data_IF_150206146069
#
_entry.id   IF_150206146069
#
_cell.length_a   1.000
_cell.length_b   1.000
_cell.length_c   1.000
_cell.angle_alpha   90.00
_cell.angle_beta   90.00
_cell.angle_gamma   90.00
#
_symmetry.space_group_name_H-M   'P 1'
#
loop_
_entity.id
_entity.type
_entity.pdbx_description
1 polymer ?
#
# COMPACT_ATOMS: atom_id res chain seq x y z
N UNK A 1 13.91 -6.29 24.84
CA UNK A 1 13.94 -5.62 23.93
C UNK A 1 13.01 -5.42 23.12
N UNK A 2 11.83 -4.64 22.73
CA UNK A 2 10.88 -5.29 22.90
C UNK A 2 10.43 -5.54 21.15
N UNK A 3 10.87 -6.98 20.87
CA UNK A 3 10.13 -6.78 19.66
C UNK A 3 8.53 -7.34 19.33
N UNK A 4 7.98 -5.99 19.39
CA UNK A 4 6.66 -5.88 19.31
C UNK A 4 6.02 -5.92 17.73
N UNK A 5 6.01 -7.70 17.05
CA UNK A 5 5.74 -7.35 15.54
C UNK A 5 4.19 -6.29 15.34
N UNK A 6 4.14 -5.36 15.17
CA UNK A 6 3.37 -4.56 14.78
C UNK A 6 2.34 -5.22 13.88
N UNK A 7 1.08 -5.38 14.62
CA UNK A 7 -0.27 -6.11 13.96
C UNK A 7 -0.51 -5.55 12.24
N UNK A 8 -0.94 -5.93 11.55
CA UNK A 8 -0.93 -5.41 10.04
C UNK A 8 -2.06 -4.28 10.18
N UNK A 9 -3.12 -4.82 10.90
CA UNK A 9 -4.04 -3.18 11.23
C UNK A 9 -3.51 -1.96 11.49
N UNK A 10 -2.58 -2.40 12.40
CA UNK A 10 -1.94 -0.92 12.95
C UNK A 10 -0.85 -0.09 11.66
N UNK A 11 -0.24 -1.04 11.13
CA UNK A 11 0.69 0.08 9.62
C UNK A 11 -0.13 -0.23 9.17
N UNK A 12 -1.55 -0.74 8.14
CA UNK A 12 -2.62 -0.04 7.88
C UNK A 12 -3.18 1.60 7.93
N UNK A 13 -3.63 1.36 9.19
CA UNK A 13 -4.03 2.68 9.80
C UNK A 13 -3.06 3.71 9.58
N UNK A 14 -1.81 3.27 9.95
CA UNK A 14 -0.88 4.39 9.97
C UNK A 14 -0.73 5.02 8.56
N UNK A 15 -0.46 4.17 7.69
CA UNK A 15 -0.47 4.11 6.06
C UNK A 15 -1.46 5.42 5.53
N UNK A 16 -2.63 4.87 6.14
CA UNK A 16 -4.00 5.86 5.74
C UNK A 16 -3.90 7.27 6.72
N UNK A 17 -3.61 7.12 7.84
CA UNK A 17 -2.98 8.20 8.30
C UNK A 17 -2.24 9.37 7.68
N UNK A 18 -1.17 9.27 7.06
CA UNK A 18 -0.25 9.45 6.59
C UNK A 18 -0.60 9.98 5.26
N UNK A 19 -1.46 9.14 4.64
CA UNK A 19 -2.15 9.37 3.23
C UNK A 19 -2.87 10.64 3.22
N UNK A 20 -4.16 11.04 4.57
CA UNK A 20 -4.55 12.66 4.46
C UNK A 20 -3.81 13.15 4.93
N UNK A 21 -2.84 13.42 6.03
CA UNK A 21 -2.05 14.50 5.87
C UNK A 21 -1.21 14.61 4.98
N UNK A 22 -0.90 14.05 3.89
CA UNK A 22 -0.07 14.20 3.22
C UNK A 22 -1.13 14.85 2.10
N UNK A 23 -2.60 14.33 1.55
CA UNK A 23 -3.11 14.89 0.52
C UNK A 23 -3.82 16.97 1.37
N UNK A 24 -3.60 16.55 2.51
CA UNK A 24 -4.04 18.30 3.44
C UNK A 24 -2.81 19.15 2.90
N UNK A 25 -1.87 18.57 3.25
CA UNK A 25 -0.83 19.63 3.44
C UNK A 25 -0.27 20.10 1.79
N UNK A 26 -0.55 19.20 0.79
CA UNK A 26 -0.27 19.95 -0.69
C UNK A 26 -1.65 20.43 -1.13
N UNK A 27 -3.00 20.28 -0.13
CA UNK A 27 -3.78 21.28 -0.69
C UNK A 27 -3.74 22.99 -0.03
N UNK A 28 -2.91 22.96 1.38
CA UNK A 28 -2.70 23.88 1.90
C UNK A 28 -1.55 24.33 1.66
N UNK A 29 -0.34 24.19 1.14
CA UNK A 29 0.58 24.73 0.42
C UNK A 29 0.33 25.00 -1.02
N UNK A 30 -0.36 24.19 -2.15
CA UNK A 30 -1.22 24.93 -3.06
C UNK A 30 -2.31 26.32 -2.51
N UNK A 31 -2.94 26.11 -1.43
CA UNK A 31 -3.79 27.26 -1.46
C UNK A 31 -2.79 28.70 -1.37
N UNK A 32 -1.33 28.29 -0.39
CA UNK A 32 -0.75 29.35 0.06
C UNK A 32 -0.14 29.96 -0.81
N UNK A 33 0.59 29.54 -1.86
CA UNK A 33 1.24 29.54 -3.11
C UNK A 33 0.02 30.11 -4.29
N UNK A 34 -1.03 29.77 -4.44
CA UNK A 34 -1.82 30.56 -5.75
C UNK A 34 -2.69 31.57 -5.11
N UNK A 35 -3.59 31.12 -3.78
CA UNK A 35 -4.40 31.81 -3.31
C UNK A 35 -5.42 32.08 -3.66
N UNK A 36 -6.11 30.60 -4.47
CA UNK A 36 -7.00 30.07 -5.29
C UNK A 36 -7.65 28.57 -4.67
N UNK A 37 -8.47 28.75 -3.55
CA UNK A 37 -9.13 27.55 -3.30
C UNK A 37 -9.32 26.71 -4.59
N UNK A 38 -9.63 26.62 -5.53
CA UNK A 38 -10.59 25.85 -7.04
C UNK A 38 -8.91 25.18 -7.07
N UNK A 39 -7.61 25.93 -7.21
CA UNK A 39 -7.05 25.44 -7.85
C UNK A 39 -6.03 24.45 -6.88
N UNK A 40 -6.45 24.85 -5.56
CA UNK A 40 -5.73 23.69 -4.41
C UNK A 40 -6.73 22.48 -4.61
N UNK A 41 -8.22 23.05 -4.18
CA UNK A 41 -9.40 21.60 -4.43
C UNK A 41 -8.60 20.63 -6.03
N UNK A 42 -8.56 21.17 -7.20
CA UNK A 42 -8.36 20.41 -8.37
C UNK A 42 -7.01 19.49 -7.97
N UNK A 43 -6.04 20.13 -7.41
CA UNK A 43 -4.48 19.41 -7.11
C UNK A 43 -4.82 18.49 -6.19
N UNK A 44 -5.29 18.45 -4.81
CA UNK A 44 -5.89 17.78 -3.91
C UNK A 44 -6.07 16.29 -4.66
N UNK A 45 -7.54 16.99 -5.52
CA UNK A 45 -8.10 16.00 -6.09
C UNK A 45 -7.40 15.16 -7.10
N UNK A 46 -6.64 15.13 -8.07
CA UNK A 46 -5.80 14.85 -8.79
C UNK A 46 -4.61 13.99 -8.11
N UNK A 47 -4.50 14.67 -6.55
CA UNK A 47 -3.40 13.50 -5.95
C UNK A 47 -4.06 12.45 -5.17
N UNK A 48 -5.11 12.53 -4.58
CA UNK A 48 -5.82 11.15 -4.27
C UNK A 48 -6.66 10.52 -5.14
N UNK A 49 -7.17 10.81 -6.43
CA UNK A 49 -7.47 9.82 -7.70
C UNK A 49 -5.92 8.73 -7.99
N UNK A 50 -4.65 9.45 -8.66
CA UNK A 50 -3.45 9.15 -8.82
C UNK A 50 -2.74 8.18 -7.89
N UNK A 51 -3.19 8.69 -6.27
CA UNK A 51 -2.84 7.65 -5.46
C UNK A 51 -3.11 6.41 -5.25
N UNK A 52 -5.07 6.61 -5.21
CA UNK A 52 -6.02 5.13 -5.36
C UNK A 52 -5.64 4.53 -6.81
N UNK A 53 -5.31 4.97 -7.58
CA UNK A 53 -5.55 4.21 -9.22
C UNK A 53 -4.13 3.25 -8.89
N UNK A 54 -3.05 3.97 -8.69
CA UNK A 54 -1.71 3.48 -8.30
C UNK A 54 -1.56 2.42 -7.03
N UNK A 55 -2.31 2.45 -6.10
CA UNK A 55 -2.33 1.58 -4.86
C UNK A 55 -3.28 0.30 -5.54
N UNK A 56 -4.17 0.73 -6.04
CA UNK A 56 -4.93 -0.33 -6.87
C UNK A 56 -4.00 -1.45 -7.76
N UNK A 57 -3.12 -0.76 -8.77
CA UNK A 57 -2.55 -1.73 -9.19
C UNK A 57 -1.25 -1.94 -8.57
N UNK A 58 -0.80 -1.53 -7.25
CA UNK A 58 0.01 -1.88 -6.18
C UNK A 58 -0.61 -3.46 -5.96
N UNK A 59 -1.52 -3.36 -4.83
CA UNK A 59 -2.57 -4.09 -4.77
C UNK A 59 -2.53 -5.60 -5.59
N UNK A 60 -2.76 -5.27 -6.49
CA UNK A 60 -3.19 -6.12 -7.96
C UNK A 60 -1.83 -6.94 -8.08
N UNK A 61 -0.91 -6.41 -8.27
CA UNK A 61 0.59 -7.19 -8.60
C UNK A 61 1.07 -7.69 -7.20
N UNK A 62 0.87 -7.09 -5.83
CA UNK A 62 1.34 -7.80 -5.22
C UNK A 62 0.57 -9.51 -4.95
N UNK A 63 -0.72 -8.86 -5.18
CA UNK A 63 -1.36 -10.20 -4.95
C UNK A 63 -1.40 -11.47 -6.08
N UNK A 64 -0.22 -10.96 -7.21
CA UNK A 64 -0.26 -11.92 -8.68
C UNK A 64 1.28 -12.80 -7.49
N UNK A 65 1.99 -11.66 -7.43
CA UNK A 65 3.54 -11.96 -6.73
C UNK A 65 3.20 -13.10 -5.63
N UNK A 66 2.72 -12.99 -4.75
CA UNK A 66 1.79 -13.68 -3.26
C UNK A 66 1.74 -14.99 -3.58
N UNK A 67 1.06 -14.98 -4.86
CA UNK A 67 0.21 -16.38 -5.40
C UNK A 67 1.03 -16.78 -6.00
N UNK A 68 1.82 -16.20 -6.81
CA UNK A 68 3.16 -17.27 -7.14
C UNK A 68 4.06 -17.92 -6.41
N UNK A 69 4.66 -16.84 -5.08
CA UNK A 69 5.50 -17.10 -3.91
C UNK A 69 4.91 -18.73 -3.12
N UNK A 70 3.40 -18.75 -3.27
CA UNK A 70 2.69 -19.31 -2.71
C UNK A 70 2.43 -20.86 -3.49
N UNK A 71 2.32 -20.94 -4.00
CA UNK A 71 2.59 -22.02 -5.47
C UNK A 71 4.12 -22.86 -5.36
N UNK A 72 5.22 -22.02 -5.29
CA UNK A 72 6.53 -22.34 -5.71
C UNK A 72 6.23 -23.24 -3.74
N UNK A 73 6.04 -22.58 -2.57
CA UNK A 73 6.29 -22.72 -1.78
C UNK A 73 5.54 -24.05 -1.17
N UNK A 74 4.50 -24.07 -1.56
CA UNK A 74 3.36 -26.27 -1.62
C UNK A 74 4.23 -27.13 -2.67
N UNK A 75 4.75 -26.46 -4.03
CA UNK A 75 5.30 -27.67 -5.15
C UNK A 75 6.16 -28.02 -4.45
N UNK A 76 7.40 -27.17 -3.41
CA UNK A 76 8.61 -27.52 -2.25
C UNK A 76 7.65 -28.16 -1.50
N UNK A 77 7.11 -28.22 -0.54
CA UNK A 77 6.70 -28.95 0.54
C UNK A 77 6.59 -30.42 0.14
N UNK A 78 5.68 -30.26 -0.98
CA UNK A 78 5.08 -32.03 -1.45
C UNK A 78 6.31 -32.58 -2.06
N UNK A 79 7.41 -31.91 -2.49
CA UNK A 79 8.45 -33.00 -3.13
C UNK A 79 9.61 -33.24 -1.90
N UNK A 80 9.46 -32.77 -0.68
CA UNK A 80 9.93 -33.18 1.08
C UNK A 80 9.14 -34.35 1.81
N UNK A 81 8.07 -34.31 1.44
CA UNK A 81 7.08 -35.57 1.79
C UNK A 81 7.08 -36.39 0.47
N UNK A 82 7.42 -36.66 -0.19
CA UNK A 82 7.52 -37.82 -1.29
C UNK A 82 9.35 -38.23 -1.29
N UNK A 83 9.87 -37.66 -1.19
CA UNK A 83 11.29 -38.09 -0.75
C UNK A 83 11.65 -38.88 1.16
N UNK A 84 10.87 -38.52 1.44
CA UNK A 84 11.12 -38.50 2.84
C UNK A 84 10.17 -40.01 3.43
N UNK A 85 9.30 -40.69 1.99
CA UNK A 85 8.53 -41.73 2.14
C UNK A 85 9.04 -42.97 1.42
N UNK A 86 10.10 -42.56 1.02
CA UNK A 86 11.04 -43.50 0.20
C UNK A 86 11.86 -44.02 0.83
#
# INVERSE_FOLDING_TARGET
MSDRADKPIKSFMKSVSWRIVGTIDTMVISYLITGKVSLALSIGSIEVLTKTILYYFHERIWAHIHRIRLKINLKKRRSYEFEAAE
#
